data_IF_027294367154
#
_entry.id   IF_027294367154
#
_cell.length_a   1.000
_cell.length_b   1.000
_cell.length_c   1.000
_cell.angle_alpha   90.00
_cell.angle_beta   90.00
_cell.angle_gamma   90.00
#
_symmetry.space_group_name_H-M   'P 1'
#
loop_
_entity.id
_entity.type
_entity.pdbx_description
1 polymer ?
#
# COMPACT_ATOMS: atom_id res chain seq x y z
N UNK A 1 3.83 1.76 0.45
CA UNK A 1 2.90 0.54 -0.63
C UNK A 1 1.85 1.43 -1.35
N UNK A 2 1.73 1.55 -2.54
CA UNK A 2 0.75 2.29 -2.81
C UNK A 2 0.13 1.43 -4.25
N UNK A 3 -0.95 1.92 -4.45
CA UNK A 3 -1.87 1.83 -5.92
C UNK A 3 -1.81 2.60 -6.90
N UNK A 4 -2.22 2.15 -8.30
CA UNK A 4 -2.30 3.83 -9.41
C UNK A 4 -2.96 2.92 -10.35
N UNK A 5 -3.99 3.55 -10.81
CA UNK A 5 -4.59 2.88 -12.21
C UNK A 5 -3.92 3.00 -13.59
N UNK A 6 -3.93 2.18 -14.08
CA UNK A 6 -3.09 2.19 -15.60
C UNK A 6 -4.51 2.41 -16.54
N UNK A 7 -3.57 4.67 -17.49
CA UNK A 7 -4.87 4.79 -18.23
C UNK A 7 -4.37 4.47 -19.50
N UNK A 8 -3.76 3.45 -19.67
CA UNK A 8 -3.55 2.64 -21.35
C UNK A 8 -4.55 1.81 -21.91
N UNK A 9 -4.09 1.44 -23.28
CA UNK A 9 -4.71 0.38 -23.31
C UNK A 9 -5.27 -0.88 -22.65
N UNK A 10 -4.61 -0.80 -21.72
CA UNK A 10 -4.88 -1.82 -20.84
C UNK A 10 -5.00 -1.46 -19.59
N UNK A 11 -6.35 -1.44 -18.93
CA UNK A 11 -6.76 -1.11 -17.77
C UNK A 11 -6.15 -2.24 -16.81
N UNK A 12 -5.97 -1.66 -15.44
CA UNK A 12 -5.60 -2.88 -14.14
C UNK A 12 -5.20 -1.59 -13.21
N UNK A 13 -4.68 -1.77 -12.77
CA UNK A 13 -3.58 -1.58 -11.10
C UNK A 13 -2.68 -1.82 -11.06
N UNK A 14 -1.99 -1.12 -10.91
CA UNK A 14 -0.26 -1.03 -11.03
C UNK A 14 0.09 -0.79 -9.11
N UNK A 15 0.28 -1.91 -8.43
CA UNK A 15 0.84 -2.20 -7.33
C UNK A 15 2.20 -1.86 -7.05
N UNK A 16 2.45 -1.30 -5.95
CA UNK A 16 4.16 -0.73 -5.85
C UNK A 16 4.33 -1.16 -4.28
N UNK A 17 5.74 -1.94 -4.39
CA UNK A 17 6.21 -1.51 -2.75
C UNK A 17 7.60 -0.96 -3.15
N UNK A 18 7.61 0.08 -2.12
CA UNK A 18 9.41 0.65 -2.40
C UNK A 18 9.48 0.53 -1.01
N UNK A 19 10.77 0.29 -1.11
CA UNK A 19 11.66 0.43 0.38
C UNK A 19 12.50 1.78 0.69
N UNK A 20 13.16 1.82 1.85
CA UNK A 20 14.03 3.53 2.14
C UNK A 20 14.93 2.30 2.69
N UNK A 21 16.25 2.56 2.21
CA UNK A 21 17.82 2.23 2.85
C UNK A 21 17.98 3.33 4.01
N UNK A 22 19.40 3.00 4.74
CA UNK A 22 20.28 3.51 5.16
C UNK A 22 20.61 4.93 4.87
N UNK A 23 20.41 5.13 3.68
CA UNK A 23 20.86 6.59 3.42
C UNK A 23 19.28 7.45 2.88
N UNK A 24 18.23 6.79 3.64
CA UNK A 24 17.16 7.81 3.42
C UNK A 24 16.99 7.88 1.85
N UNK A 25 17.21 6.69 0.90
CA UNK A 25 17.06 6.62 -0.79
C UNK A 25 16.04 5.99 -0.38
N UNK A 26 15.39 6.07 -1.78
CA UNK A 26 13.64 4.66 -2.08
C UNK A 26 14.17 4.15 -3.31
N UNK A 27 14.01 2.78 -3.13
CA UNK A 27 14.37 2.14 -4.28
C UNK A 27 13.22 1.36 -4.05
N UNK A 28 12.89 1.07 -5.07
CA UNK A 28 11.73 -0.23 -5.71
C UNK A 28 11.76 -1.89 -4.80
N UNK A 29 10.80 -2.22 -4.34
CA UNK A 29 10.74 -3.16 -3.84
C UNK A 29 10.43 -4.47 -5.01
N UNK A 30 9.42 -3.93 -5.27
CA UNK A 30 8.21 -5.22 -6.27
C UNK A 30 7.25 -4.61 -6.87
N UNK A 31 6.75 -4.81 -7.92
CA UNK A 31 5.45 -3.82 -8.68
C UNK A 31 4.92 -4.81 -9.07
N UNK A 32 3.28 -5.11 -9.12
CA UNK A 32 2.57 -5.83 -9.83
C UNK A 32 1.52 -5.06 -10.24
N UNK A 33 0.86 -5.98 -11.83
CA UNK A 33 0.02 -4.99 -12.36
C UNK A 33 -0.89 -6.32 -12.48
N UNK A 34 -2.32 -5.86 -11.68
CA UNK A 34 -3.51 -6.62 -11.69
C UNK A 34 -4.72 -5.95 -12.15
N UNK A 35 -5.77 -7.14 -12.22
CA UNK A 35 -7.03 -6.55 -13.01
C UNK A 35 -7.79 -5.24 -11.85
N UNK A 36 -7.92 -4.93 -10.81
CA UNK A 36 -8.09 -4.18 -9.91
C UNK A 36 -7.30 -3.76 -8.61
N UNK A 37 -8.06 -2.77 -7.69
CA UNK A 37 -7.58 -2.36 -6.53
C UNK A 37 -8.47 -3.39 -5.64
N UNK A 38 -7.83 -4.58 -5.81
CA UNK A 38 -9.37 -5.52 -4.33
C UNK A 38 -8.30 -6.25 -3.39
N UNK A 39 -8.91 -6.88 -2.68
CA UNK A 39 -8.63 -7.66 -1.42
C UNK A 39 -7.64 -8.68 -1.93
N UNK A 40 -8.21 -8.93 -3.01
CA UNK A 40 -7.60 -10.24 -3.77
C UNK A 40 -6.38 -10.34 -4.50
N UNK A 41 -6.22 -8.89 -5.24
CA UNK A 41 -5.25 -8.48 -5.45
C UNK A 41 -3.99 -8.40 -4.44
N UNK A 42 -4.45 -7.64 -3.65
CA UNK A 42 -3.70 -7.52 -2.20
C UNK A 42 -2.56 -7.88 -1.80
N UNK A 43 -4.14 -9.12 -1.36
CA UNK A 43 -3.44 -10.53 -0.41
C UNK A 43 -2.49 -11.33 -1.29
N UNK A 44 -2.66 -11.33 -2.74
CA UNK A 44 -1.55 -12.07 -3.39
C UNK A 44 -0.23 -11.05 -3.70
N UNK A 45 -0.11 -10.16 -3.98
CA UNK A 45 1.30 -9.24 -4.45
C UNK A 45 1.54 -9.09 -2.67
N UNK A 46 1.16 -9.19 -1.47
CA UNK A 46 1.70 -9.24 -0.67
C UNK A 46 2.16 -10.33 -0.02
N UNK A 47 1.97 -11.49 -0.49
CA UNK A 47 2.30 -13.02 -0.23
C UNK A 47 3.39 -12.61 -0.96
N UNK A 48 3.44 -12.76 -2.33
CA UNK A 48 4.64 -12.67 -3.43
C UNK A 48 5.76 -11.83 -2.69
N UNK A 49 5.22 -10.62 -2.13
CA UNK A 49 6.32 -9.94 -1.33
C UNK A 49 7.08 -10.22 -0.23
N UNK A 50 6.25 -11.06 0.72
CA UNK A 50 7.04 -11.80 1.77
C UNK A 50 7.85 -12.81 1.38
N UNK A 51 7.69 -13.86 -0.24
CA UNK A 51 8.25 -14.57 -0.16
C UNK A 51 9.44 -14.04 -1.00
N UNK A 52 9.32 -13.08 -1.64
CA UNK A 52 10.77 -12.38 -2.19
C UNK A 52 11.39 -11.78 -0.76
N UNK A 53 11.16 -11.52 0.16
CA UNK A 53 11.77 -10.92 1.19
C UNK A 53 11.66 -11.50 2.92
N UNK A 54 12.11 -12.77 2.85
CA UNK A 54 12.32 -13.60 3.67
C UNK A 54 12.84 -12.86 5.08
N UNK A 55 13.76 -12.39 4.59
CA UNK A 55 14.70 -11.08 5.48
C UNK A 55 13.86 -10.29 6.30
N UNK A 56 12.94 -9.51 5.92
CA UNK A 56 11.66 -8.77 5.81
C UNK A 56 10.54 -9.10 6.69
N UNK A 57 10.04 -10.07 6.75
CA UNK A 57 9.00 -11.07 7.12
C UNK A 57 9.83 -11.68 8.04
N UNK A 58 11.23 -11.58 9.09
CA UNK A 58 11.42 -12.02 10.45
C UNK A 58 12.02 -10.52 10.94
N UNK A 59 11.82 -9.55 10.81
CA UNK A 59 12.81 -8.05 11.18
C UNK A 59 11.67 -7.25 12.16
N UNK A 60 12.09 -7.39 13.20
CA UNK A 60 11.03 -6.73 14.57
C UNK A 60 11.00 -5.53 14.03
N UNK A 61 12.35 -4.59 13.58
CA UNK A 61 11.88 -2.86 13.38
C UNK A 61 11.57 -2.49 12.09
N UNK A 62 10.73 -3.28 11.46
CA UNK A 62 9.98 -2.73 10.52
C UNK A 62 8.75 -2.16 10.33
N UNK A 63 8.42 -1.30 9.12
CA UNK A 63 7.24 -0.78 9.16
C UNK A 63 6.85 -0.50 8.03
N UNK A 64 4.92 -0.69 7.51
CA UNK A 64 5.08 -0.74 6.36
C UNK A 64 3.89 0.73 6.37
N UNK A 65 4.19 1.34 5.20
CA UNK A 65 3.47 2.59 5.60
C UNK A 65 2.68 2.46 4.14
N UNK A 66 1.14 2.61 4.33
CA UNK A 66 0.31 2.31 2.75
C UNK A 66 -0.86 3.52 2.86
N UNK A 67 -1.57 3.74 1.82
CA UNK A 67 -2.99 4.11 1.97
C UNK A 67 -3.59 3.21 3.00
N UNK A 68 -4.96 3.94 3.17
CA UNK A 68 -6.60 3.25 3.68
C UNK A 68 -7.54 2.24 3.01
N UNK A 69 -6.18 1.89 1.85
CA UNK A 69 -7.64 0.90 1.16
C UNK A 69 -8.14 -0.40 1.72
N UNK A 70 -9.13 -1.16 2.51
CA UNK A 70 -9.32 -2.01 2.88
C UNK A 70 -8.71 -3.32 2.81
N UNK A 71 -8.41 -3.58 1.34
CA UNK A 71 -7.58 -5.10 1.13
C UNK A 71 -6.43 -4.87 1.51
N UNK A 72 -5.71 -3.33 1.73
CA UNK A 72 -4.32 -3.17 1.59
C UNK A 72 -4.17 -3.58 3.44
N UNK A 73 -4.72 -2.74 4.27
CA UNK A 73 -4.67 -2.81 5.51
C UNK A 73 -5.39 -4.22 5.53
N UNK A 74 -5.97 -4.83 5.26
CA UNK A 74 -6.19 -6.63 5.51
C UNK A 74 -4.84 -7.44 5.51
N UNK A 75 -4.67 -7.34 4.30
CA UNK A 75 -3.76 -7.72 3.60
C UNK A 75 -2.13 -8.05 4.30
N UNK A 76 -1.58 -6.88 5.07
CA UNK A 76 -0.45 -5.84 5.81
C UNK A 76 -0.98 -6.87 7.33
N UNK A 77 -2.35 -7.06 7.71
CA UNK A 77 -2.58 -7.76 9.26
C UNK A 77 -2.56 -9.19 8.96
N UNK A 78 -2.67 -9.83 7.52
CA UNK A 78 -2.75 -11.38 7.99
C UNK A 78 -1.31 -11.88 6.97
N UNK A 79 -0.98 -11.26 6.21
CA UNK A 79 0.72 -11.86 6.06
C UNK A 79 1.69 -11.18 6.15
N UNK A 80 1.87 -10.23 6.95
CA UNK A 80 2.83 -9.37 7.60
C UNK A 80 2.29 -9.03 9.21
N UNK A 81 1.73 -9.92 10.23
CA UNK A 81 1.07 -10.11 11.63
C UNK A 81 2.11 -9.41 12.56
N UNK A 82 3.45 -9.25 12.09
CA UNK A 82 4.48 -9.23 13.71
C UNK A 82 5.05 -7.48 12.88
N UNK A 83 5.10 -7.04 11.57
CA UNK A 83 5.49 -5.76 11.27
C UNK A 83 4.24 -4.56 11.78
N UNK A 84 4.77 -3.91 11.71
CA UNK A 84 3.97 -2.26 11.89
C UNK A 84 3.73 -1.88 11.12
N UNK A 85 2.44 -1.69 11.18
CA UNK A 85 1.54 -1.03 9.88
C UNK A 85 1.14 0.41 10.20
N UNK A 86 1.27 1.15 9.35
CA UNK A 86 0.79 2.97 9.35
C UNK A 86 0.04 3.29 8.14
N UNK A 87 -0.62 4.26 8.39
CA UNK A 87 -1.34 5.11 7.48
C UNK A 87 -0.06 6.06 6.76
N UNK A 88 -0.29 6.32 5.40
CA UNK A 88 0.45 7.44 4.87
C UNK A 88 -0.11 8.54 5.01
N UNK A 89 0.77 9.51 5.71
CA UNK A 89 -0.30 11.02 6.08
C UNK A 89 0.01 11.72 4.64
N UNK A 90 0.63 11.27 3.80
CA UNK A 90 0.18 12.07 1.97
C UNK A 90 -1.51 11.92 1.81
N UNK A 91 -1.47 10.68 2.16
CA UNK A 91 -3.29 9.87 1.84
C UNK A 91 -3.79 10.34 2.32
N UNK A 92 -3.58 10.61 3.46
CA UNK A 92 -4.41 11.16 4.94
C UNK A 92 -5.04 12.47 4.95
N UNK A 93 -3.72 13.34 4.38
CA UNK A 93 -3.97 14.91 4.02
C UNK A 93 -4.70 15.20 2.79
N UNK A 94 -5.02 14.24 1.43
CA UNK A 94 -5.49 14.00 0.87
C UNK A 94 -7.46 14.10 0.80
N UNK A 95 -7.46 13.27 1.77
CA UNK A 95 -8.58 12.91 2.28
C UNK A 95 -8.93 13.84 2.75
N UNK A 96 -8.55 14.41 3.91
CA UNK A 96 -9.18 15.67 4.40
C UNK A 96 -9.77 16.95 3.84
N UNK A 97 -8.68 17.14 2.62
CA UNK A 97 -8.87 18.24 2.11
C UNK A 97 -10.17 17.88 1.33
N UNK A 98 -10.54 16.68 0.56
CA UNK A 98 -11.58 16.20 0.10
C UNK A 98 -12.86 16.41 0.96
N UNK A 99 -13.31 16.41 2.10
CA UNK A 99 -13.97 16.44 3.28
C UNK A 99 -13.89 18.22 3.18
N UNK A 100 -13.52 18.70 3.06
CA UNK A 100 -13.60 20.29 3.33
C UNK A 100 -14.05 21.48 2.22
N UNK A 101 -13.37 20.17 1.27
CA UNK A 101 -13.96 20.60 -0.38
C UNK A 101 -15.24 20.61 -0.63
N UNK A 102 -15.93 19.44 0.05
CA UNK A 102 -17.43 19.24 0.09
C UNK A 102 -18.68 19.95 0.03
N UNK A 103 -19.38 20.78 -0.04
CA UNK A 103 -19.98 22.15 -0.26
C UNK A 103 -21.79 21.13 0.29
N UNK A 104 -21.67 21.19 1.65
CA UNK A 104 -23.21 21.05 2.55
C UNK A 104 -22.80 19.55 3.03
N UNK A 105 -22.11 19.47 4.24
CA UNK A 105 -23.27 18.34 5.00
C UNK A 105 -23.69 19.03 6.08
N UNK A 106 -24.78 19.32 5.98
CA UNK A 106 -26.10 19.77 7.05
C UNK A 106 -25.96 18.82 8.11
N UNK A 107 -26.05 19.53 9.46
CA UNK A 107 -25.86 18.89 10.95
C UNK A 107 -27.61 18.46 10.95
#
# INVERSE_FOLDING_TARGET
>A
MDGTFLLGKYRGTLLIAVGLDANNGLFPLAFGIVESECNESWIWFLTMLHDLLPAVASRTNLCIISDRHPGLVRGCREIFPSVAHRHCLRHLREIKLQESCSPNKSI
#
